data_IF_163760356489
#
_entry.id   IF_163760356489
#
_cell.length_a   1.000
_cell.length_b   1.000
_cell.length_c   1.000
_cell.angle_alpha   90.00
_cell.angle_beta   90.00
_cell.angle_gamma   90.00
#
_symmetry.space_group_name_H-M   'P 1'
#
loop_
_entity.id
_entity.type
_entity.pdbx_description
1 polymer ?
#
# COMPACT_ATOMS: atom_id res chain seq x y z
N UNK A 1 5.70 -16.20 10.36
CA UNK A 1 6.20 -15.07 9.35
C UNK A 1 6.65 -13.96 10.07
N UNK A 2 7.80 -13.66 9.74
CA UNK A 2 7.95 -11.87 10.16
C UNK A 2 8.00 -10.62 9.01
N UNK A 3 6.82 -9.88 9.43
CA UNK A 3 6.91 -8.95 8.14
C UNK A 3 6.74 -6.98 9.13
N UNK A 4 7.65 -6.69 8.13
CA UNK A 4 8.40 -5.57 9.01
C UNK A 4 7.84 -4.31 7.96
N UNK A 5 6.70 -3.53 8.55
CA UNK A 5 6.13 -2.38 7.83
C UNK A 5 7.08 -0.77 8.55
N UNK A 6 7.44 0.08 6.88
CA UNK A 6 8.48 0.83 7.66
C UNK A 6 7.33 2.30 7.15
N UNK A 7 7.20 3.04 7.59
CA UNK A 7 6.26 4.22 7.48
C UNK A 7 6.80 5.42 7.92
N UNK A 8 6.36 6.63 6.89
CA UNK A 8 6.50 7.73 7.48
C UNK A 8 6.51 8.80 6.44
N UNK A 9 6.63 10.57 6.87
CA UNK A 9 6.88 11.45 5.76
C UNK A 9 7.48 11.73 4.35
N UNK A 10 7.17 11.37 3.22
CA UNK A 10 8.02 11.97 2.66
C UNK A 10 9.45 12.75 2.71
N UNK A 11 10.63 11.84 2.38
CA UNK A 11 12.01 12.11 2.58
C UNK A 11 12.51 12.05 3.82
N UNK A 12 11.80 11.47 5.20
CA UNK A 12 11.88 11.23 6.42
C UNK A 12 13.20 9.45 6.28
N UNK A 13 13.59 9.36 5.62
CA UNK A 13 14.87 8.38 5.49
C UNK A 13 14.14 7.27 5.34
N UNK A 14 12.92 6.81 5.43
CA UNK A 14 12.18 5.45 5.86
C UNK A 14 12.75 4.15 4.77
N UNK A 15 13.39 4.88 3.22
CA UNK A 15 14.19 3.85 2.15
C UNK A 15 15.23 3.19 2.71
N UNK A 16 16.14 4.43 3.28
CA UNK A 16 17.04 3.99 4.18
C UNK A 16 16.99 2.88 5.21
N UNK A 17 16.29 3.06 6.26
CA UNK A 17 15.79 1.84 7.78
C UNK A 17 15.68 1.08 6.38
N UNK A 18 14.60 0.91 5.73
CA UNK A 18 13.99 -0.30 5.15
C UNK A 18 15.06 -1.35 4.66
N UNK A 19 15.68 -0.75 3.64
CA UNK A 19 17.44 -1.22 3.09
C UNK A 19 17.96 -1.41 3.81
N UNK A 20 18.45 -0.92 5.33
CA UNK A 20 19.11 -1.47 6.23
C UNK A 20 18.62 -2.64 7.04
N UNK A 21 17.40 -2.54 7.78
CA UNK A 21 16.45 -3.76 8.21
C UNK A 21 16.68 -4.99 7.39
N UNK A 22 16.51 -5.02 5.84
CA UNK A 22 16.26 -5.78 4.67
C UNK A 22 17.71 -7.13 4.44
N UNK A 23 18.60 -6.25 4.71
CA UNK A 23 20.34 -6.78 4.84
C UNK A 23 20.37 -7.29 5.92
N UNK A 24 20.35 -6.72 6.90
CA UNK A 24 20.32 -6.92 8.27
C UNK A 24 20.23 -8.15 8.75
N UNK A 25 18.81 -8.55 8.20
CA UNK A 25 17.55 -9.60 8.43
C UNK A 25 17.71 -11.10 7.19
N UNK A 26 18.53 -10.43 6.30
CA UNK A 26 18.55 -11.48 5.18
C UNK A 26 16.98 -11.10 4.09
N UNK A 27 16.17 -10.20 4.65
CA UNK A 27 15.03 -10.01 4.22
C UNK A 27 14.75 -9.36 2.76
N UNK A 28 13.19 -9.55 1.82
CA UNK A 28 13.22 -8.86 0.82
C UNK A 28 12.74 -7.63 1.49
N UNK A 29 12.99 -6.56 0.49
CA UNK A 29 12.49 -4.93 0.69
C UNK A 29 11.79 -4.70 -0.45
N UNK A 30 10.14 -4.60 -0.23
CA UNK A 30 9.57 -4.18 -1.36
C UNK A 30 8.69 -2.77 -0.75
N UNK A 31 8.91 -1.95 -2.07
CA UNK A 31 8.72 -0.34 -1.86
C UNK A 31 7.13 -0.63 -2.78
N UNK A 32 6.03 0.37 -1.87
CA UNK A 32 4.89 0.58 -2.37
C UNK A 32 4.60 1.36 -3.40
N UNK A 33 5.41 1.98 -3.25
CA UNK A 33 5.67 3.38 -4.05
C UNK A 33 6.31 2.53 -5.80
N UNK A 34 7.69 2.02 -5.68
CA UNK A 34 8.17 1.52 -6.52
C UNK A 34 7.12 0.47 -7.32
N UNK A 35 6.48 -0.40 -6.45
CA UNK A 35 5.54 -1.30 -6.56
C UNK A 35 4.00 -0.98 -7.91
N UNK A 36 3.95 0.38 -7.17
CA UNK A 36 2.59 1.12 -8.13
C UNK A 36 3.33 1.58 -9.22
N UNK A 37 4.61 2.76 -9.19
CA UNK A 37 5.30 2.71 -10.08
C UNK A 37 5.37 1.91 -11.37
N UNK A 38 5.73 0.79 -11.14
CA UNK A 38 6.40 -0.40 -11.97
C UNK A 38 5.13 -1.17 -12.65
N UNK A 39 3.67 -0.94 -12.05
CA UNK A 39 2.40 -1.61 -12.46
C UNK A 39 1.92 -0.70 -13.08
N UNK A 40 2.13 0.63 -12.98
CA UNK A 40 1.43 1.67 -13.84
C UNK A 40 2.82 2.34 -15.11
N UNK A 41 3.68 2.15 -15.06
CA UNK A 41 4.48 1.53 -16.84
C UNK A 41 3.96 0.09 -17.44
N UNK A 42 3.98 -1.02 -16.63
CA UNK A 42 3.24 -2.48 -17.66
C UNK A 42 1.67 -2.23 -17.81
N UNK A 43 1.16 -2.22 -16.87
CA UNK A 43 -0.63 -2.17 -16.87
C UNK A 43 -0.64 -0.87 -18.19
N UNK A 44 -1.97 -1.17 -19.05
CA UNK A 44 -2.77 0.02 -19.80
C UNK A 44 -3.57 0.25 -18.92
N UNK A 45 -4.38 1.54 -18.91
CA UNK A 45 -5.13 2.22 -17.81
C UNK A 45 -6.45 1.49 -19.14
N UNK A 46 -6.97 1.02 -17.79
CA UNK A 46 -8.66 0.76 -18.77
C UNK A 46 -9.37 2.28 -19.06
N UNK A 47 -10.02 1.86 -20.15
CA UNK A 47 -10.83 2.84 -20.75
C UNK A 47 -12.14 3.18 -19.96
N UNK A 48 -12.29 4.22 -19.98
CA UNK A 48 -13.40 4.67 -18.84
C UNK A 48 -13.12 5.18 -17.62
N UNK A 49 -11.65 4.29 -16.73
CA UNK A 49 -11.48 4.57 -15.15
C UNK A 49 -10.68 6.11 -15.84
N UNK A 50 -10.93 7.14 -14.88
CA UNK A 50 -9.97 8.55 -14.60
C UNK A 50 -8.72 7.87 -14.03
N UNK A 51 -7.93 9.47 -14.72
CA UNK A 51 -6.31 9.04 -14.13
C UNK A 51 -5.80 8.92 -12.11
N UNK A 52 -6.58 9.83 -11.66
CA UNK A 52 -6.85 10.03 -10.07
C UNK A 52 -7.83 8.63 -9.56
N UNK A 53 -8.49 7.45 -10.24
CA UNK A 53 -9.06 6.73 -10.28
C UNK A 53 -7.48 5.61 -9.91
N UNK A 54 -7.43 5.17 -11.41
CA UNK A 54 -6.39 4.42 -11.51
C UNK A 54 -4.78 4.20 -10.77
N UNK A 55 -4.72 5.83 -10.53
CA UNK A 55 -3.23 5.68 -9.70
C UNK A 55 -3.58 5.39 -8.28
N UNK A 56 -4.83 5.79 -7.43
CA UNK A 56 -5.60 5.00 -6.33
C UNK A 56 -5.91 3.53 -6.06
N UNK A 57 -5.94 2.64 -7.46
CA UNK A 57 -6.51 1.47 -7.33
C UNK A 57 -4.57 0.81 -7.34
N UNK A 58 -3.99 1.23 -8.19
CA UNK A 58 -2.35 0.70 -7.59
C UNK A 58 -1.79 1.72 -7.31
N UNK A 59 -2.09 2.52 -6.24
CA UNK A 59 -1.34 2.98 -4.83
C UNK A 59 -2.20 2.00 -3.71
N UNK A 60 -2.96 0.92 -3.96
CA UNK A 60 -3.44 0.25 -2.96
C UNK A 60 -3.75 -1.79 -2.63
N UNK A 61 -3.90 -1.45 -4.30
CA UNK A 61 -3.83 -2.97 -4.50
C UNK A 61 -2.38 -3.81 -4.36
N UNK A 62 -1.65 -3.53 -5.15
CA UNK A 62 -0.50 -4.31 -5.38
C UNK A 62 0.68 -5.30 -4.55
N UNK A 63 0.19 -4.64 -3.18
CA UNK A 63 1.10 -5.77 -2.24
C UNK A 63 0.58 -7.01 -2.10
N UNK A 64 -0.98 -7.07 -1.87
CA UNK A 64 -1.14 -8.48 -2.26
C UNK A 64 -1.69 -9.25 -0.73
N UNK A 65 -1.21 -8.17 0.20
CA UNK A 65 -1.30 -8.25 1.82
C UNK A 65 -2.79 -8.92 2.40
N UNK A 66 -3.86 -8.90 1.77
CA UNK A 66 -5.12 -8.63 2.26
C UNK A 66 -6.27 -7.86 1.33
N UNK A 67 -7.01 -7.76 1.63
CA UNK A 67 -8.37 -7.02 0.81
C UNK A 67 -8.01 -5.32 1.41
N UNK A 68 -8.20 -4.56 0.00
CA UNK A 68 -8.32 -2.98 0.21
C UNK A 68 -9.18 -2.06 0.40
N UNK A 69 -9.25 -2.08 1.53
CA UNK A 69 -10.36 -0.92 2.15
C UNK A 69 -10.03 0.58 1.82
N UNK A 70 -10.87 1.38 1.10
CA UNK A 70 -10.60 3.01 0.32
C UNK A 70 -11.47 3.45 1.19
N UNK A 71 -10.95 4.34 2.16
CA UNK A 71 -11.88 5.01 3.20
C UNK A 71 -11.55 6.74 3.13
N UNK A 72 -12.75 7.14 2.84
CA UNK A 72 -12.45 8.62 2.87
C UNK A 72 -11.23 9.44 4.57
N UNK A 73 -10.99 10.43 4.93
CA UNK A 73 -10.07 10.08 5.78
C UNK A 73 -10.65 12.05 5.94
N UNK A 74 -11.18 13.21 5.12
CA UNK A 74 -11.77 14.17 4.79
C UNK A 74 -13.62 14.10 6.00
N UNK A 75 -13.71 12.96 6.00
CA UNK A 75 -14.77 12.93 6.65
C UNK A 75 -14.62 12.06 8.05
N UNK A 76 -15.39 11.84 9.21
CA UNK A 76 -14.93 10.99 10.46
C UNK A 76 -15.33 9.85 10.06
N UNK A 77 -14.44 8.90 10.11
CA UNK A 77 -13.98 7.60 9.91
C UNK A 77 -14.81 6.52 11.26
N UNK A 78 -15.85 5.61 11.00
CA UNK A 78 -16.26 4.72 12.42
C UNK A 78 -15.00 4.00 12.00
N UNK A 79 -14.08 3.96 12.97
CA UNK A 79 -12.97 2.77 13.91
C UNK A 79 -13.44 1.18 13.79
N UNK A 80 -14.43 1.39 14.63
CA UNK A 80 -15.33 0.00 15.34
C UNK A 80 -15.82 -0.61 14.03
N UNK A 81 -16.57 -0.16 13.08
CA UNK A 81 -17.39 -0.52 12.03
C UNK A 81 -16.26 -0.96 11.10
N UNK A 82 -14.96 -0.57 10.63
CA UNK A 82 -14.23 -0.82 9.85
C UNK A 82 -12.86 -1.79 10.36
N UNK A 83 -13.26 -2.13 11.54
CA UNK A 83 -12.35 -3.20 12.33
C UNK A 83 -13.14 -4.77 12.29
N UNK A 84 -14.37 -4.48 12.91
CA UNK A 84 -15.35 -5.49 11.91
C UNK A 84 -15.19 -6.50 10.67
N UNK A 85 -15.12 -5.37 9.79
CA UNK A 85 -14.68 -5.66 8.11
C UNK A 85 -13.65 -6.17 7.66
N UNK A 86 -12.39 -6.00 8.86
CA UNK A 86 -11.21 -6.31 8.84
C UNK A 86 -10.75 -7.85 9.19
N UNK A 87 -11.83 -8.29 10.22
CA UNK A 87 -12.05 -9.57 10.72
C UNK A 87 -13.17 -10.38 10.39
N UNK A 88 -13.91 -9.92 9.46
CA UNK A 88 -14.96 -10.80 8.54
C UNK A 88 -14.24 -12.24 7.52
N UNK A 89 -14.50 -13.11 7.74
CA UNK A 89 -14.30 -14.41 6.93
C UNK A 89 -14.35 -13.61 5.68
N UNK A 90 -13.55 -13.79 4.18
CA UNK A 90 -13.42 -13.59 3.16
C UNK A 90 -13.68 -14.76 2.37
#
# INVERSE_FOLDING_TARGET
MLVVLVNGLPGAGKTTVARGLGRALGLPVFSKDDLKETLADMLERPGGVGEREWSRRLGAAPLGLGPVFSVDTSISVDISGLAELCEAPQ
#
